data_IF_855651650604
#
_entry.id   IF_855651650604
#
_cell.length_a   1.000
_cell.length_b   1.000
_cell.length_c   1.000
_cell.angle_alpha   90.00
_cell.angle_beta   90.00
_cell.angle_gamma   90.00
#
_symmetry.space_group_name_H-M   'P 1'
#
loop_
_entity.id
_entity.type
_entity.pdbx_description
1 polymer ?
#
# COMPACT_ATOMS: atom_id res chain seq x y z
N UNK A 1 1.47 2.48 -13.88
CA UNK A 1 0.98 3.31 -12.42
C UNK A 1 2.06 3.67 -11.25
N UNK A 2 2.37 4.98 -11.25
CA UNK A 2 3.12 5.55 -10.52
C UNK A 2 2.53 6.34 -9.15
N UNK A 3 3.13 4.83 -7.54
CA UNK A 3 2.57 5.75 -6.77
C UNK A 3 3.44 5.95 -5.59
N UNK A 4 4.03 6.91 -6.08
CA UNK A 4 4.62 7.90 -5.74
C UNK A 4 3.98 9.37 -4.65
N UNK A 5 4.80 9.46 -3.59
CA UNK A 5 4.37 11.19 -2.94
C UNK A 5 4.32 11.87 -3.93
N UNK A 6 2.46 12.39 -4.39
CA UNK A 6 1.84 13.60 -4.98
C UNK A 6 0.67 13.27 -6.27
N UNK A 7 0.62 11.95 -6.43
CA UNK A 7 0.17 11.57 -7.60
C UNK A 7 -1.31 11.10 -7.73
N UNK A 8 -2.12 11.85 -6.71
CA UNK A 8 -3.24 11.42 -6.15
C UNK A 8 -3.85 12.55 -6.81
N UNK A 9 -5.12 12.19 -7.64
CA UNK A 9 -5.54 13.32 -8.10
C UNK A 9 -7.19 14.02 -7.45
N UNK A 10 -6.85 15.23 -7.27
CA UNK A 10 -7.85 15.68 -6.41
C UNK A 10 -7.73 17.44 -5.95
N UNK A 11 -8.15 18.06 -6.47
CA UNK A 11 -7.67 19.68 -6.11
C UNK A 11 -8.29 19.89 -4.55
N UNK A 12 -7.98 20.10 -3.73
CA UNK A 12 -8.30 20.19 -2.26
C UNK A 12 -7.86 20.35 -1.03
N UNK A 13 -7.09 20.57 -0.25
CA UNK A 13 -6.72 20.99 0.95
C UNK A 13 -6.60 19.54 2.34
N UNK A 14 -6.83 18.85 2.09
CA UNK A 14 -6.25 17.31 2.77
C UNK A 14 -4.84 17.00 2.52
N UNK A 15 -3.84 16.40 3.39
CA UNK A 15 -3.20 16.31 3.49
C UNK A 15 -2.92 14.75 2.90
N UNK A 16 -2.79 14.57 1.92
CA UNK A 16 -2.88 13.34 1.07
C UNK A 16 -1.40 12.48 1.54
N UNK A 17 -1.45 11.19 1.10
CA UNK A 17 -0.40 10.36 1.53
C UNK A 17 -0.49 9.96 2.91
N UNK A 18 -0.85 9.99 3.80
CA UNK A 18 -0.73 9.82 5.14
C UNK A 18 -0.93 8.47 5.34
N UNK A 19 -2.55 8.24 4.92
CA UNK A 19 -3.04 6.81 5.05
C UNK A 19 -2.60 5.86 4.63
N UNK A 20 -1.80 5.62 3.17
CA UNK A 20 -1.18 4.85 2.24
C UNK A 20 0.18 4.58 2.85
N UNK A 21 0.59 5.99 3.72
CA UNK A 21 2.30 5.85 3.91
C UNK A 21 2.04 4.97 5.19
N UNK A 22 1.24 4.90 5.92
CA UNK A 22 0.69 4.49 7.41
C UNK A 22 0.86 3.50 7.22
N UNK A 23 -0.53 2.75 6.22
CA UNK A 23 -0.68 1.42 5.51
C UNK A 23 0.80 1.17 5.22
N UNK A 24 1.72 1.27 4.44
CA UNK A 24 2.67 0.51 3.84
C UNK A 24 4.09 0.45 5.06
N UNK A 25 3.99 1.69 5.63
CA UNK A 25 4.48 1.17 6.88
C UNK A 25 4.37 0.18 7.81
N UNK A 26 2.84 0.14 8.43
CA UNK A 26 2.46 -0.72 9.08
C UNK A 26 2.82 -2.25 8.59
N UNK A 27 2.29 -2.50 7.02
CA UNK A 27 2.64 -3.64 6.92
C UNK A 27 3.91 -3.95 6.71
N UNK A 28 5.30 -2.73 6.46
CA UNK A 28 6.84 -3.29 6.68
C UNK A 28 7.15 -3.76 7.73
N UNK A 29 6.77 -2.96 8.84
CA UNK A 29 6.83 -3.34 10.27
C UNK A 29 6.27 -4.62 10.78
N UNK A 30 5.24 -5.11 10.49
CA UNK A 30 4.36 -6.62 10.52
C UNK A 30 4.57 -7.25 10.14
N UNK A 31 6.04 -7.11 8.59
CA UNK A 31 6.18 -8.24 7.65
C UNK A 31 4.77 -8.52 6.72
N UNK A 32 3.94 -7.88 6.58
CA UNK A 32 2.91 -8.10 6.01
C UNK A 32 2.93 -8.26 4.21
N UNK A 33 2.30 -7.98 3.44
CA UNK A 33 2.04 -7.73 2.42
C UNK A 33 0.68 -6.54 2.23
N UNK A 34 0.96 -5.32 1.48
CA UNK A 34 -0.25 -4.76 0.78
C UNK A 34 -0.04 -5.17 -0.84
N UNK A 35 -1.34 -4.90 -1.16
CA UNK A 35 -1.40 -5.01 -2.91
C UNK A 35 -2.71 -4.24 -3.57
N UNK A 36 -1.94 -4.00 -4.09
CA UNK A 36 -2.94 -2.75 -5.44
C UNK A 36 -3.50 -3.42 -6.21
N UNK A 37 -3.83 -3.44 -6.94
CA UNK A 37 -4.65 -3.98 -8.38
C UNK A 37 -5.35 -2.65 -8.61
N UNK A 38 -5.32 -2.14 -9.96
CA UNK A 38 -6.17 -1.21 -10.42
C UNK A 38 -5.85 -0.57 -11.96
N UNK A 39 -7.32 -1.07 -12.70
CA UNK A 39 -7.42 -1.14 -13.98
C UNK A 39 -6.29 -2.37 -14.73
N UNK A 40 -4.86 -2.15 -15.34
CA UNK A 40 -3.46 -2.72 -15.67
C UNK A 40 -3.00 -2.58 -14.98
N UNK A 41 -2.65 -1.63 -13.56
CA UNK A 41 -1.78 -1.47 -12.82
C UNK A 41 -2.08 -2.95 -11.33
N UNK A 42 -0.56 -3.31 -11.33
CA UNK A 42 -0.48 -3.99 -10.06
C UNK A 42 0.82 -3.05 -8.99
N UNK A 43 0.95 -2.79 -7.79
CA UNK A 43 1.43 -2.93 -7.14
C UNK A 43 1.84 -3.61 -5.80
N UNK A 44 2.65 -4.33 -5.37
CA UNK A 44 3.19 -4.75 -4.44
C UNK A 44 4.35 -4.25 -3.33
N UNK A 45 3.82 -3.81 -2.40
CA UNK A 45 4.46 -3.23 -0.80
C UNK A 45 4.94 -4.54 -0.03
N UNK A 46 5.92 -5.17 0.54
CA UNK A 46 6.00 -6.07 1.74
C UNK A 46 7.74 -5.37 2.19
N UNK A 47 8.04 -6.36 3.50
CA UNK A 47 9.28 -6.28 3.47
C UNK A 47 10.81 -6.20 2.67
N UNK A 48 10.52 -6.43 1.01
CA UNK A 48 11.68 -6.98 0.16
C UNK A 48 11.38 -4.98 -0.39
N UNK A 49 10.44 -4.33 -0.38
CA UNK A 49 10.37 -2.94 -0.90
C UNK A 49 8.98 -2.59 -1.44
N UNK A 50 8.65 -2.00 -2.87
CA UNK A 50 7.85 -1.63 -3.78
C UNK A 50 8.40 -1.97 -4.64
N UNK A 51 7.54 -3.00 -5.80
CA UNK A 51 7.43 -3.15 -7.01
C UNK A 51 6.26 -3.14 -7.87
N UNK A 52 6.45 -2.53 -8.44
CA UNK A 52 4.96 -2.20 -10.08
C UNK A 52 4.90 -2.77 -11.04
N UNK A 53 4.12 -3.33 -11.48
CA UNK A 53 3.76 -4.01 -12.76
C UNK A 53 2.81 -3.64 -13.72
N UNK A 54 2.53 -3.48 -15.22
CA UNK A 54 1.19 -3.68 -15.57
C UNK A 54 0.98 -5.51 -15.41
N UNK A 55 -0.35 -5.43 -15.63
CA UNK A 55 -0.91 -6.81 -15.73
C UNK A 55 -1.80 -6.61 -17.20
N UNK A 56 -1.69 -8.39 -17.96
CA UNK A 56 -2.41 -8.30 -19.16
C UNK A 56 -3.47 -8.24 -18.84
N UNK A 57 -4.41 -8.04 -17.97
CA UNK A 57 -5.76 -8.38 -17.48
C UNK A 57 -6.07 -7.21 -16.59
N UNK A 58 -7.28 -6.32 -17.67
CA UNK A 58 -8.01 -4.83 -16.93
C UNK A 58 -9.47 -5.31 -16.25
N UNK A 59 -9.47 -4.67 -14.90
CA UNK A 59 -10.85 -4.35 -13.91
C UNK A 59 -11.00 -3.08 -13.93
N UNK A 60 -12.23 -2.18 -14.03
CA UNK A 60 -12.92 -1.26 -13.78
C UNK A 60 -12.55 -1.38 -11.93
N UNK A 61 -12.32 -0.61 -11.71
CA UNK A 61 -11.92 -0.24 -10.16
C UNK A 61 -10.71 -0.60 -9.24
N UNK A 62 -10.49 -0.06 -7.97
CA UNK A 62 -9.63 -0.85 -7.36
C UNK A 62 -9.93 -1.65 -5.92
N UNK A 63 -8.54 -2.66 -6.32
CA UNK A 63 -8.59 -3.99 -5.16
C UNK A 63 -7.28 -3.13 -4.33
N UNK A 64 -7.72 -3.30 -3.00
CA UNK A 64 -6.39 -3.46 -2.40
C UNK A 64 -6.82 -4.39 -1.27
N UNK A 65 -5.42 -5.36 -1.29
CA UNK A 65 -5.40 -6.68 -0.65
C UNK A 65 -4.47 -6.45 0.52
N UNK A 66 -4.63 -6.75 1.65
CA UNK A 66 -3.54 -6.45 2.95
C UNK A 66 -3.92 -8.23 3.20
N UNK A 67 -2.55 -8.74 3.47
CA UNK A 67 -2.21 -9.89 4.45
C UNK A 67 -1.12 -9.13 5.75
N UNK A 68 -1.76 -9.55 6.44
CA UNK A 68 -0.88 -9.40 8.11
C UNK A 68 -0.65 -10.46 8.66
N UNK A 69 0.65 -10.78 8.77
CA UNK A 69 1.37 -11.92 9.50
C UNK A 69 1.05 -12.19 11.25
N UNK A 70 0.46 -13.19 11.41
CA UNK A 70 0.06 -13.11 12.97
C UNK A 70 1.49 -13.95 13.52
N UNK A 71 2.83 -13.43 13.78
CA UNK A 71 3.00 -14.28 14.58
C UNK A 71 2.93 -14.19 16.33
N UNK A 72 3.19 -14.36 17.30
CA UNK A 72 3.12 -14.26 18.26
C UNK A 72 3.00 -13.07 19.24
N UNK A 73 3.47 -11.93 18.55
CA UNK A 73 3.76 -10.36 18.77
C UNK A 73 2.87 -9.59 18.30
N UNK A 74 2.82 -8.71 18.86
CA UNK A 74 1.21 -7.74 18.69
C UNK A 74 1.39 -6.90 17.36
N UNK A 75 0.63 -6.44 16.99
CA UNK A 75 0.72 -5.35 15.64
C UNK A 75 1.02 -4.37 16.18
N UNK A 76 2.26 -3.93 15.94
CA UNK A 76 2.68 -2.47 16.00
C UNK A 76 2.75 -1.25 14.70
N UNK A 77 1.98 -0.20 15.61
CA UNK A 77 2.44 1.31 14.91
C UNK A 77 3.78 1.77 15.25
N UNK A 78 4.50 2.71 14.13
CA UNK A 78 5.64 3.18 14.24
C UNK A 78 5.28 4.11 15.23
N UNK A 79 4.39 4.58 15.66
CA UNK A 79 3.70 5.77 16.75
C UNK A 79 3.65 4.98 18.14
N UNK A 80 3.99 4.12 18.22
CA UNK A 80 3.66 3.24 19.60
C UNK A 80 5.16 3.38 20.29
N UNK A 81 5.60 4.09 20.41
CA UNK A 81 7.17 4.47 21.27
C UNK A 81 6.78 4.97 22.44
#
# INVERSE_FOLDING_TARGET
MSIERGNSTCMGGVARGLGLDLLKEFVRINQGTLEVYSNEGYAIIDKDGERYENLDISFEGTVVHITLRRDENLYQLSDDS
#
